data_IF_286150179393
#
_entry.id   IF_286150179393
#
_cell.length_a   1.000
_cell.length_b   1.000
_cell.length_c   1.000
_cell.angle_alpha   90.00
_cell.angle_beta   90.00
_cell.angle_gamma   90.00
#
_symmetry.space_group_name_H-M   'P 1'
#
loop_
_entity.id
_entity.type
_entity.pdbx_description
1 polymer ?
#
# COMPACT_ATOMS: atom_id res chain seq x y z
N UNK A 1 6.68 51.78 18.77
CA UNK A 1 8.31 51.45 18.21
C UNK A 1 9.16 51.47 19.46
N UNK A 2 9.84 50.76 19.36
CA UNK A 2 11.62 50.49 19.15
C UNK A 2 11.83 49.48 19.16
N UNK A 3 13.17 49.21 17.95
CA UNK A 3 13.70 48.54 17.75
C UNK A 3 14.30 48.17 18.69
N UNK A 4 15.01 46.74 18.50
CA UNK A 4 16.80 46.60 18.91
C UNK A 4 16.44 44.78 18.34
N UNK A 5 17.60 45.09 17.09
CA UNK A 5 17.97 43.97 16.91
C UNK A 5 19.30 43.97 17.60
N UNK A 6 19.75 42.31 17.08
CA UNK A 6 21.16 41.41 17.59
C UNK A 6 20.77 40.20 17.66
N UNK A 7 21.81 39.72 16.38
CA UNK A 7 22.28 38.77 15.52
C UNK A 7 23.15 37.75 16.31
N UNK A 8 23.35 37.03 16.68
CA UNK A 8 24.69 36.10 16.47
C UNK A 8 24.46 34.63 16.20
N UNK A 9 24.52 34.70 15.11
CA UNK A 9 25.39 33.64 14.15
C UNK A 9 26.45 33.08 14.89
N UNK A 10 26.49 31.54 15.02
CA UNK A 10 28.02 30.56 14.66
C UNK A 10 27.34 29.06 14.27
N UNK A 11 27.79 28.68 13.36
CA UNK A 11 28.69 27.45 12.57
C UNK A 11 29.34 26.89 13.95
N UNK A 12 29.11 25.73 14.17
CA UNK A 12 30.38 24.91 14.07
C UNK A 12 29.85 23.53 13.33
N UNK A 13 30.59 23.09 12.33
CA UNK A 13 31.01 22.18 11.10
C UNK A 13 32.23 21.32 11.80
N UNK A 14 31.93 20.48 12.10
CA UNK A 14 33.48 19.42 12.64
C UNK A 14 32.93 18.28 12.48
N UNK A 15 32.90 17.31 11.36
CA UNK A 15 34.41 16.82 10.40
C UNK A 15 34.99 15.79 10.83
N UNK A 16 34.44 14.45 10.83
CA UNK A 16 35.18 13.25 11.54
C UNK A 16 35.28 12.28 9.91
N UNK A 17 36.05 12.41 8.51
CA UNK A 17 36.47 11.82 7.65
C UNK A 17 37.49 11.24 8.20
N UNK A 18 37.64 9.68 8.72
CA UNK A 18 38.63 9.12 8.52
C UNK A 18 38.55 7.41 7.82
N UNK A 19 39.13 7.99 6.55
CA UNK A 19 39.13 6.51 5.69
C UNK A 19 40.79 5.73 5.99
N UNK A 20 40.69 4.53 5.60
CA UNK A 20 41.25 3.08 5.92
C UNK A 20 42.39 2.97 6.08
N UNK A 21 42.35 1.47 7.42
CA UNK A 21 43.29 0.96 7.61
C UNK A 21 43.41 -0.54 7.40
N UNK A 22 44.91 -0.62 6.11
CA UNK A 22 44.33 -2.23 6.41
C UNK A 22 45.53 -2.62 6.92
N UNK A 23 45.30 -3.76 8.09
CA UNK A 23 46.27 -4.32 8.09
C UNK A 23 45.73 -5.89 8.66
N UNK A 24 46.48 -6.58 7.43
CA UNK A 24 46.42 -8.31 7.92
C UNK A 24 47.53 -8.70 9.01
N UNK A 25 47.21 -9.55 9.60
CA UNK A 25 48.14 -10.09 10.31
C UNK A 25 46.89 -11.06 11.07
N UNK A 26 46.73 -12.84 10.76
CA UNK A 26 47.25 -13.63 10.85
C UNK A 26 47.53 -14.55 12.17
N UNK A 27 46.72 -15.27 11.74
CA UNK A 27 46.39 -16.67 12.67
C UNK A 27 46.58 -15.99 14.10
N UNK A 28 45.40 -17.22 14.83
CA UNK A 28 45.04 -17.60 16.07
C UNK A 28 43.32 -18.20 16.19
N UNK A 29 43.22 -19.39 16.58
CA UNK A 29 41.98 -19.85 16.61
C UNK A 29 41.25 -19.60 18.26
N UNK A 30 39.72 -19.44 17.60
CA UNK A 30 39.56 -19.64 18.98
C UNK A 30 37.60 -19.58 18.20
N UNK A 31 37.29 -20.80 18.51
CA UNK A 31 36.08 -21.09 18.72
C UNK A 31 34.89 -20.06 18.42
N UNK A 32 34.52 -19.08 17.72
CA UNK A 32 32.91 -18.41 17.19
C UNK A 32 31.87 -19.61 16.43
N UNK A 33 31.06 -20.07 17.42
CA UNK A 33 30.18 -20.69 16.68
C UNK A 33 29.25 -20.37 15.52
N UNK A 34 29.99 -21.36 14.79
CA UNK A 34 29.16 -20.70 13.68
C UNK A 34 27.39 -20.53 13.09
N UNK A 35 27.40 -19.40 13.51
CA UNK A 35 25.96 -19.29 13.70
C UNK A 35 25.40 -19.44 12.30
N UNK A 36 24.88 -20.65 12.07
CA UNK A 36 23.96 -20.92 10.65
C UNK A 36 23.12 -19.77 10.66
N UNK A 37 23.61 -18.59 9.49
CA UNK A 37 22.23 -18.09 9.40
C UNK A 37 21.48 -18.63 8.14
N UNK A 38 20.10 -19.59 9.36
CA UNK A 38 19.05 -19.90 8.45
C UNK A 38 18.48 -18.41 7.37
N UNK A 39 19.08 -18.76 6.02
CA UNK A 39 18.35 -17.80 5.28
C UNK A 39 17.09 -17.89 5.70
N UNK A 40 16.02 -17.39 5.67
CA UNK A 40 14.55 -17.72 6.27
C UNK A 40 14.59 -17.05 4.79
N UNK A 41 13.96 -17.97 4.06
CA UNK A 41 13.39 -17.07 2.65
C UNK A 41 12.84 -16.24 2.81
N UNK A 42 12.77 -14.71 2.58
CA UNK A 42 12.02 -14.25 2.30
C UNK A 42 10.64 -14.34 1.73
N UNK A 43 9.79 -14.33 2.42
CA UNK A 43 8.44 -14.60 1.72
C UNK A 43 8.79 -13.83 0.03
N UNK A 44 8.30 -14.69 -0.91
CA UNK A 44 8.44 -13.75 -2.08
C UNK A 44 7.68 -12.88 -2.35
N UNK A 45 7.86 -11.39 -1.89
CA UNK A 45 7.03 -10.25 -1.94
C UNK A 45 6.67 -10.11 -3.35
N UNK A 46 5.24 -10.00 -3.09
CA UNK A 46 4.47 -10.13 -4.87
C UNK A 46 4.95 -8.97 -5.30
N UNK A 47 5.59 -7.87 -6.47
CA UNK A 47 5.36 -7.29 -6.55
C UNK A 47 4.18 -6.34 -6.27
N UNK A 48 4.72 -5.06 -5.70
CA UNK A 48 4.08 -3.73 -5.66
C UNK A 48 3.96 -3.25 -7.43
N UNK A 49 2.08 -3.29 -7.64
CA UNK A 49 1.91 -2.57 -8.74
C UNK A 49 1.60 -1.49 -8.68
N UNK A 50 1.70 -0.56 -10.28
CA UNK A 50 1.96 0.80 -10.02
C UNK A 50 0.23 1.33 -9.96
N UNK A 51 -0.39 1.73 -9.38
CA UNK A 51 -1.66 2.67 -9.39
C UNK A 51 -1.53 3.64 -9.54
N UNK A 52 -2.47 3.59 -11.16
CA UNK A 52 -2.61 5.14 -11.54
C UNK A 52 -3.57 5.82 -11.10
N UNK A 53 -3.42 7.38 -11.33
CA UNK A 53 -4.18 8.15 -10.97
C UNK A 53 -5.38 8.33 -11.37
N UNK A 54 -6.29 8.20 -11.13
CA UNK A 54 -7.92 7.71 -11.31
C UNK A 54 -8.58 9.29 -11.45
N UNK A 55 -8.86 9.66 -12.65
CA UNK A 55 -9.82 10.73 -13.18
C UNK A 55 -11.38 10.48 -13.92
N UNK A 56 -12.68 10.66 -13.37
CA UNK A 56 -13.97 10.89 -13.41
C UNK A 56 -14.26 10.84 -14.86
N UNK A 57 -14.51 9.80 -15.39
CA UNK A 57 -15.63 10.14 -16.83
C UNK A 57 -16.59 10.79 -16.19
N UNK A 58 -16.92 12.06 -17.54
CA UNK A 58 -18.18 12.47 -17.71
C UNK A 58 -19.44 11.94 -17.76
N UNK A 59 -19.48 10.67 -17.73
CA UNK A 59 -20.50 9.52 -18.24
C UNK A 59 -20.24 8.78 -16.70
N UNK A 60 -21.45 8.18 -16.07
CA UNK A 60 -21.38 6.85 -15.17
C UNK A 60 -21.90 5.78 -15.85
N UNK A 61 -21.76 5.89 -17.43
CA UNK A 61 -21.77 4.67 -17.67
C UNK A 61 -20.52 3.78 -17.92
N UNK A 62 -20.71 2.86 -17.89
CA UNK A 62 -19.77 1.52 -17.78
C UNK A 62 -19.43 0.98 -18.65
N UNK A 63 -18.53 0.27 -18.90
CA UNK A 63 -18.57 -0.75 -20.24
C UNK A 63 -18.63 -2.63 -19.26
N UNK A 64 -19.22 -3.62 -20.37
CA UNK A 64 -18.76 -4.97 -19.34
C UNK A 64 -17.60 -5.60 -18.78
N UNK A 65 -16.62 -4.97 -19.22
CA UNK A 65 -15.10 -5.38 -19.28
C UNK A 65 -15.28 -4.08 -17.60
N UNK A 66 -14.91 -3.74 -17.54
CA UNK A 66 -15.08 -2.71 -16.06
C UNK A 66 -16.11 -3.08 -14.88
N UNK A 67 -17.31 -3.58 -14.93
CA UNK A 67 -18.02 -4.40 -14.73
C UNK A 67 -17.65 -5.48 -13.82
N UNK A 68 -16.89 -6.14 -14.87
CA UNK A 68 -16.19 -7.37 -14.27
C UNK A 68 -14.71 -7.40 -13.75
N UNK A 69 -14.17 -6.60 -13.91
CA UNK A 69 -13.44 -5.92 -12.92
C UNK A 69 -13.82 -5.81 -11.69
N UNK A 70 -14.71 -4.85 -11.47
CA UNK A 70 -15.74 -4.46 -10.28
C UNK A 70 -15.95 -5.39 -9.51
N UNK A 71 -16.71 -6.08 -10.41
CA UNK A 71 -17.00 -7.31 -9.60
C UNK A 71 -15.89 -8.13 -9.14
N UNK A 72 -14.92 -8.42 -9.77
CA UNK A 72 -13.94 -9.29 -9.32
C UNK A 72 -13.09 -8.79 -7.80
N UNK A 73 -12.68 -6.88 -8.20
CA UNK A 73 -12.47 -6.69 -7.29
C UNK A 73 -13.08 -6.67 -5.73
N UNK A 74 -14.69 -6.43 -5.53
CA UNK A 74 -15.69 -7.01 -4.82
C UNK A 74 -15.24 -7.60 -4.30
N UNK A 75 -15.50 -8.94 -4.64
CA UNK A 75 -14.67 -10.05 -3.82
C UNK A 75 -13.81 -10.30 -3.28
N UNK A 76 -12.41 -9.66 -3.66
CA UNK A 76 -11.38 -10.07 -3.57
C UNK A 76 -11.04 -9.00 -2.20
N UNK A 77 -11.99 -7.71 -2.52
CA UNK A 77 -12.29 -6.69 -1.31
C UNK A 77 -12.11 -7.21 0.16
N UNK A 78 -13.28 -7.89 -0.02
CA UNK A 78 -14.18 -8.61 1.08
C UNK A 78 -13.32 -9.50 1.58
N UNK A 79 -12.77 -10.35 0.71
CA UNK A 79 -12.03 -11.56 1.65
C UNK A 79 -10.17 -10.66 2.04
N UNK A 80 -10.00 -9.77 1.53
CA UNK A 80 -8.88 -8.90 2.22
C UNK A 80 -9.51 -8.31 3.45
N UNK A 81 -11.00 -7.99 3.96
CA UNK A 81 -11.27 -7.30 4.67
C UNK A 81 -11.26 -8.62 5.96
N UNK A 82 -11.83 -9.46 5.87
CA UNK A 82 -11.78 -10.39 6.85
C UNK A 82 -10.08 -10.76 7.45
N UNK A 83 -9.02 -10.64 6.62
CA UNK A 83 -8.21 -11.13 6.58
C UNK A 83 -7.39 -9.83 7.64
N UNK A 84 -7.79 -8.88 7.14
CA UNK A 84 -7.50 -8.03 8.06
C UNK A 84 -8.03 -7.48 9.15
N UNK A 85 -9.28 -7.77 9.72
CA UNK A 85 -9.96 -7.63 10.39
C UNK A 85 -9.62 -8.23 12.06
N UNK A 86 -9.55 -9.66 12.28
CA UNK A 86 -8.58 -10.07 12.78
C UNK A 86 -7.34 -9.73 13.51
N UNK A 87 -6.46 -8.71 12.46
CA UNK A 87 -5.09 -8.07 13.04
C UNK A 87 -5.82 -7.01 13.83
N UNK A 88 -6.27 -6.44 12.74
CA UNK A 88 -6.80 -4.74 13.31
C UNK A 88 -7.47 -5.00 15.19
N UNK A 89 -8.45 -6.59 15.53
CA UNK A 89 -9.00 -6.54 16.35
C UNK A 89 -8.19 -7.14 17.49
N UNK A 90 -6.95 -7.58 17.23
CA UNK A 90 -5.77 -8.08 18.05
C UNK A 90 -4.65 -6.96 18.07
N UNK A 91 -4.38 -5.85 17.84
CA UNK A 91 -3.24 -4.79 17.30
C UNK A 91 -3.61 -3.54 18.97
N UNK A 92 -2.67 -3.29 19.50
CA UNK A 92 -2.84 -2.08 20.51
C UNK A 92 -3.34 -0.89 20.25
N UNK A 93 -3.43 0.27 20.33
CA UNK A 93 -4.00 1.09 19.84
C UNK A 93 -2.97 1.88 18.54
N UNK A 94 -1.90 1.82 19.13
CA UNK A 94 -0.94 2.52 18.22
C UNK A 94 -0.44 1.87 17.02
N UNK A 95 -1.07 0.67 17.21
CA UNK A 95 -0.40 -0.41 16.04
C UNK A 95 -1.50 -0.59 14.84
N UNK A 96 -2.45 -0.08 15.50
CA UNK A 96 -4.36 0.02 14.87
C UNK A 96 -4.12 1.04 13.64
N UNK A 97 -3.07 2.13 14.08
CA UNK A 97 -3.49 2.89 13.16
C UNK A 97 -2.42 2.78 12.06
N UNK A 98 -0.72 1.70 12.36
CA UNK A 98 0.06 1.35 11.03
C UNK A 98 -0.78 0.53 10.27
N UNK A 99 -1.60 -0.29 11.13
CA UNK A 99 -2.67 -1.58 10.32
C UNK A 99 -3.28 -0.82 9.45
N UNK A 100 -3.98 0.03 9.90
CA UNK A 100 -5.15 0.70 9.19
C UNK A 100 -4.41 1.51 7.70
N UNK A 101 -3.33 2.14 7.83
CA UNK A 101 -2.54 2.41 6.85
C UNK A 101 -2.10 1.76 5.91
N UNK A 102 -1.77 0.54 6.51
CA UNK A 102 -0.98 -0.20 5.63
C UNK A 102 -2.75 -1.33 4.60
N UNK A 103 -3.37 -1.58 5.35
CA UNK A 103 -4.69 -1.63 5.00
C UNK A 103 -5.04 -1.06 3.67
N UNK A 104 -5.18 0.52 3.82
CA UNK A 104 -5.26 0.92 2.77
C UNK A 104 -4.55 1.00 1.49
N UNK A 105 -3.41 0.75 1.67
CA UNK A 105 -2.59 0.69 0.60
C UNK A 105 -2.99 -0.79 -0.21
N UNK A 106 -3.10 -1.65 1.06
CA UNK A 106 -3.22 -3.04 0.49
C UNK A 106 -4.66 -2.62 -0.69
N UNK A 107 -6.21 -2.04 -0.27
CA UNK A 107 -7.04 -2.25 -0.86
C UNK A 107 -6.88 -1.18 -2.31
N UNK A 108 -5.69 -0.41 -2.70
CA UNK A 108 -5.26 0.14 -3.66
C UNK A 108 -4.44 -0.45 -4.29
N UNK A 109 -3.71 -1.54 -3.95
CA UNK A 109 -3.07 -2.70 -4.48
C UNK A 109 -3.67 -3.61 -5.22
N UNK A 110 -4.67 -4.29 -4.61
CA UNK A 110 -5.30 -4.78 -4.79
C UNK A 110 -6.03 -4.51 -5.99
N UNK A 111 -7.25 -3.44 -5.77
CA UNK A 111 -7.96 -2.96 -7.06
C UNK A 111 -6.85 -2.63 -8.35
N UNK A 112 -5.90 -2.02 -8.05
CA UNK A 112 -4.59 -2.02 -9.65
C UNK A 112 -4.59 -3.63 -10.11
N UNK A 113 -3.94 -4.41 -9.20
CA UNK A 113 -4.14 -6.02 -9.40
C UNK A 113 -5.16 -6.68 -10.40
N UNK A 114 -6.53 -6.15 -9.88
CA UNK A 114 -7.23 -6.48 -10.85
C UNK A 114 -7.25 -5.39 -12.33
N UNK A 115 -7.08 -4.72 -12.34
CA UNK A 115 -7.30 -3.39 -13.44
C UNK A 115 -7.90 -2.15 -13.46
N UNK A 116 -8.05 -2.19 -12.08
CA UNK A 116 -8.76 -0.77 -11.85
C UNK A 116 -7.68 -0.17 -11.60
N UNK A 117 -8.22 1.57 -11.76
CA UNK A 117 -7.22 2.95 -11.22
C UNK A 117 -7.16 2.53 -9.69
N UNK A 118 -6.84 1.68 -9.04
CA UNK A 118 -6.75 1.93 -7.55
C UNK A 118 -8.36 1.69 -6.78
N UNK A 119 -8.40 2.03 -5.60
CA UNK A 119 -9.43 2.14 -4.58
C UNK A 119 -10.12 3.35 -4.95
N UNK A 120 -9.60 3.62 -5.87
CA UNK A 120 -10.41 5.84 -5.97
C UNK A 120 -11.43 4.73 -7.54
N UNK A 121 -11.22 4.55 -8.44
CA UNK A 121 -11.95 3.50 -9.57
C UNK A 121 -13.17 3.23 -9.08
N UNK A 122 -12.54 1.94 -8.19
CA UNK A 122 -13.42 1.23 -7.26
C UNK A 122 -14.51 1.75 -6.85
N UNK A 123 -14.58 3.03 -5.71
CA UNK A 123 -15.11 3.75 -5.18
C UNK A 123 -16.00 4.57 -5.89
N UNK A 124 -15.29 5.05 -6.95
CA UNK A 124 -16.39 5.56 -8.50
C UNK A 124 -17.40 4.86 -8.94
N UNK A 125 -17.04 3.93 -9.23
CA UNK A 125 -17.84 2.43 -9.79
C UNK A 125 -18.95 2.35 -8.66
N UNK A 126 -18.50 2.13 -7.34
CA UNK A 126 -20.19 1.63 -6.30
C UNK A 126 -20.63 2.88 -6.15
N UNK A 127 -20.19 3.93 -6.26
CA UNK A 127 -20.67 5.18 -5.50
C UNK A 127 -21.48 6.07 -6.73
N UNK A 128 -21.21 6.01 -8.15
CA UNK A 128 -21.47 6.50 -9.09
C UNK A 128 -22.47 5.68 -10.20
N UNK A 129 -21.70 4.76 -10.76
CA UNK A 129 -21.94 3.85 -11.65
C UNK A 129 -22.70 2.45 -11.03
N UNK A 130 -22.86 1.85 -10.43
CA UNK A 130 -23.83 0.93 -9.21
C UNK A 130 -25.14 1.27 -9.66
N UNK A 131 -25.51 2.44 -8.80
CA UNK A 131 -26.72 3.46 -8.73
C UNK A 131 -27.07 3.51 -10.06
N UNK A 132 -26.21 3.93 -11.02
CA UNK A 132 -26.96 4.53 -12.24
C UNK A 132 -27.87 3.08 -13.16
N UNK A 133 -29.15 3.52 -13.22
CA UNK A 133 -30.04 2.37 -14.13
C UNK A 133 -29.72 1.70 -15.24
N UNK A 134 -29.03 2.93 -15.92
CA UNK A 134 -28.28 2.54 -17.72
C UNK A 134 -27.70 0.96 -17.17
N UNK A 135 -26.52 1.29 -16.26
CA UNK A 135 -25.78 0.33 -16.05
C UNK A 135 -25.92 -1.34 -15.38
N UNK A 136 -27.57 -1.56 -14.96
CA UNK A 136 -28.09 -2.52 -14.67
C UNK A 136 -27.92 -3.66 -14.93
N UNK A 137 -28.12 -3.48 -17.01
CA UNK A 137 -27.61 -4.82 -17.32
C UNK A 137 -26.37 -5.23 -17.36
N UNK A 138 -25.55 -4.26 -17.79
CA UNK A 138 -23.84 -3.94 -17.59
C UNK A 138 -23.36 -4.67 -16.31
N UNK A 139 -23.87 -4.83 -15.26
CA UNK A 139 -23.81 -5.06 -13.75
C UNK A 139 -23.61 -6.62 -13.77
N UNK A 140 -25.33 -6.97 -13.98
CA UNK A 140 -25.80 -8.02 -14.08
C UNK A 140 -25.04 -9.31 -15.03
N UNK A 141 -25.16 -8.85 -16.65
CA UNK A 141 -24.28 -9.49 -17.23
C UNK A 141 -22.52 -9.68 -16.82
N UNK A 142 -22.26 -9.26 -15.61
CA UNK A 142 -20.90 -8.90 -14.95
C UNK A 142 -20.67 -10.11 -14.19
N UNK A 143 -22.04 -10.67 -13.61
CA UNK A 143 -22.46 -11.48 -12.23
C UNK A 143 -22.42 -10.88 -11.35
N UNK A 144 -22.93 -9.49 -11.04
CA UNK A 144 -24.03 -8.70 -9.77
C UNK A 144 -25.23 -9.19 -9.96
N UNK A 145 -25.62 -9.78 -8.88
CA UNK A 145 -26.88 -9.10 -8.23
C UNK A 145 -26.83 -8.58 -7.72
N UNK A 146 -28.39 -7.47 -8.67
CA UNK A 146 -28.35 -6.07 -8.09
C UNK A 146 -29.74 -6.45 -7.28
N UNK A 147 -29.90 -6.11 -6.29
CA UNK A 147 -31.58 -6.02 -5.52
C UNK A 147 -32.17 -5.37 -6.60
N UNK A 148 -33.27 -5.82 -6.53
CA UNK A 148 -34.54 -5.52 -7.10
C UNK A 148 -35.30 -4.73 -6.01
#
# INVERSE_FOLDING_TARGET
MSRRILKVALLMIASFFVAPVLVACDSADDNVPEMNQVQASTPKSVPIVQVDAFTAPNTSEITTEKAKLYVKASAALVELGVRWSERIDKASDTEKIQILNAYNVARDQLCARVGLAGIAEYNWITTVAVPDPKNKATFEAAGMRTAN
#
